data_IF_470247019165
#
_entry.id   IF_470247019165
#
_cell.length_a   1.000
_cell.length_b   1.000
_cell.length_c   1.000
_cell.angle_alpha   90.00
_cell.angle_beta   90.00
_cell.angle_gamma   90.00
#
_symmetry.space_group_name_H-M   'P 1'
#
loop_
_entity.id
_entity.type
_entity.pdbx_description
1 polymer ?
#
# COMPACT_ATOMS: atom_id res chain seq x y z
N UNK A 1 -7.83 4.39 -26.73
CA UNK A 1 -7.82 5.29 -25.84
C UNK A 1 -8.12 4.68 -24.24
N UNK A 2 -7.50 3.60 -23.84
CA UNK A 2 -8.11 3.05 -22.92
C UNK A 2 -6.42 3.75 -21.85
N UNK A 3 -6.50 4.21 -20.37
CA UNK A 3 -5.28 3.94 -19.49
C UNK A 3 -5.86 2.92 -18.42
N UNK A 4 -5.73 2.22 -18.62
CA UNK A 4 -5.37 0.93 -17.49
C UNK A 4 -4.43 1.46 -16.70
N UNK A 5 -4.61 1.94 -15.27
CA UNK A 5 -3.71 2.55 -14.29
C UNK A 5 -3.17 1.03 -13.95
N UNK A 6 -2.34 0.34 -14.15
CA UNK A 6 -1.99 -0.98 -13.76
C UNK A 6 -1.31 -0.73 -12.65
N UNK A 7 -1.54 -1.34 -11.49
CA UNK A 7 -1.13 -1.45 -10.16
C UNK A 7 0.35 -1.63 -10.61
N UNK A 8 1.56 -0.75 -10.58
CA UNK A 8 2.94 -1.16 -10.18
C UNK A 8 3.67 -1.66 -8.85
N UNK A 9 4.00 -2.92 -9.03
CA UNK A 9 4.79 -3.21 -7.77
C UNK A 9 5.83 -2.36 -7.15
N UNK A 10 6.25 -1.49 -8.29
CA UNK A 10 7.56 -0.18 -7.19
C UNK A 10 6.34 0.87 -6.69
N UNK A 11 5.22 0.99 -6.39
CA UNK A 11 4.62 2.03 -5.65
C UNK A 11 3.87 1.38 -4.95
N UNK A 12 3.74 -0.06 -4.49
CA UNK A 12 3.14 -0.45 -3.99
C UNK A 12 2.92 -0.60 -2.17
N UNK A 13 4.10 -0.35 -1.70
CA UNK A 13 4.76 0.41 -0.28
C UNK A 13 3.78 1.63 -0.43
N UNK A 14 4.05 2.69 -1.11
CA UNK A 14 3.46 4.30 -0.95
C UNK A 14 2.11 4.15 -1.05
N UNK A 15 1.18 3.61 -1.82
CA UNK A 15 0.01 3.86 -2.18
C UNK A 15 -0.41 2.69 -0.92
N UNK A 16 -0.07 1.85 -0.56
CA UNK A 16 -0.04 1.10 0.85
C UNK A 16 -0.57 2.09 2.15
N UNK A 17 0.76 2.73 2.03
CA UNK A 17 0.76 4.11 3.24
C UNK A 17 -0.49 4.92 3.49
N UNK A 18 -0.76 5.43 2.26
CA UNK A 18 -1.66 6.66 1.76
C UNK A 18 -3.09 6.02 1.76
N UNK A 19 -3.35 5.05 2.11
CA UNK A 19 -4.75 4.08 1.21
C UNK A 19 -5.59 4.80 2.36
N UNK A 20 -6.64 5.08 1.91
CA UNK A 20 -7.50 6.38 2.75
C UNK A 20 -8.43 5.15 3.31
N UNK A 21 -8.95 3.78 2.92
CA UNK A 21 -9.33 2.61 3.84
C UNK A 21 -8.82 2.60 5.13
N UNK A 22 -7.40 2.40 5.34
CA UNK A 22 -6.58 1.72 5.90
C UNK A 22 -6.44 2.91 7.56
N UNK A 23 -6.80 2.61 8.79
CA UNK A 23 -6.72 3.61 9.45
C UNK A 23 -5.99 2.89 10.35
N UNK A 24 -5.66 1.50 10.52
CA UNK A 24 -4.85 0.66 11.78
C UNK A 24 -3.57 0.40 11.17
N UNK A 25 -2.36 0.59 11.58
CA UNK A 25 -1.31 -0.67 11.19
C UNK A 25 -0.09 -0.74 12.79
N UNK A 26 0.51 -1.84 12.87
CA UNK A 26 1.43 -2.16 13.65
C UNK A 26 2.48 -2.66 13.05
N UNK A 27 3.46 -2.00 13.82
CA UNK A 27 5.31 -2.05 12.82
C UNK A 27 6.07 -2.62 14.32
N UNK A 28 6.51 -3.59 13.44
CA UNK A 28 7.64 -4.68 14.26
C UNK A 28 9.23 -3.93 13.56
N UNK A 29 9.96 -3.74 14.59
CA UNK A 29 11.10 -3.46 14.15
C UNK A 29 12.38 -4.16 15.21
N UNK A 30 13.30 -4.29 13.81
CA UNK A 30 14.38 -5.57 14.91
C UNK A 30 15.69 -5.07 13.85
N UNK A 31 16.86 -4.48 14.56
CA UNK A 31 18.37 -4.98 14.29
C UNK A 31 18.66 -6.83 13.62
N UNK A 32 18.62 -6.43 11.95
CA UNK A 32 19.30 -8.31 11.88
C UNK A 32 20.60 -8.04 10.87
N UNK A 33 22.03 -8.61 11.55
CA UNK A 33 23.14 -8.87 10.93
C UNK A 33 23.35 -6.94 11.45
N UNK A 34 23.72 -6.37 10.02
CA UNK A 34 24.29 -4.77 10.10
C UNK A 34 23.41 -4.20 9.32
N UNK A 35 21.58 -4.37 9.28
CA UNK A 35 20.69 -3.28 9.46
C UNK A 35 19.44 -3.60 10.26
N UNK A 36 18.71 -2.37 10.04
CA UNK A 36 17.26 -2.48 10.38
C UNK A 36 16.38 -3.26 10.00
N UNK A 37 15.54 -4.34 9.97
CA UNK A 37 14.27 -4.94 9.57
C UNK A 37 13.28 -4.33 10.08
N UNK A 38 12.56 -3.13 9.50
CA UNK A 38 11.21 -3.03 9.29
C UNK A 38 10.41 -3.92 8.87
N UNK A 39 8.94 -4.27 9.57
CA UNK A 39 7.80 -4.31 9.23
C UNK A 39 6.56 -4.08 9.31
N UNK A 40 5.91 -3.48 8.75
CA UNK A 40 4.29 -2.81 9.23
C UNK A 40 3.42 -4.15 8.34
N UNK A 41 2.33 -4.30 9.38
CA UNK A 41 0.99 -5.18 8.88
C UNK A 41 -0.22 -3.90 8.88
N UNK A 42 -1.09 -3.58 8.23
CA UNK A 42 -2.37 -3.03 8.17
C UNK A 42 -3.69 -3.96 8.03
N UNK A 43 -4.51 -3.27 9.42
CA UNK A 43 -5.59 -4.00 9.93
C UNK A 43 -6.31 -4.09 8.52
N UNK A 44 -6.78 -3.51 7.43
CA UNK A 44 -7.55 -3.14 6.56
C UNK A 44 -6.50 -3.43 5.59
N UNK A 45 -6.40 -4.28 4.67
CA UNK A 45 -5.54 -4.54 3.19
C UNK A 45 -5.90 -3.28 2.23
N UNK A 46 -5.03 -2.74 2.18
CA UNK A 46 -4.79 -1.54 0.87
C UNK A 46 -4.17 -2.39 -0.29
N UNK A 47 -3.96 -1.69 -1.09
CA UNK A 47 -3.52 -2.20 -2.77
C UNK A 47 -4.73 -3.22 -3.73
N UNK A 48 -5.67 -2.91 -3.48
CA UNK A 48 -7.04 -3.82 -4.20
C UNK A 48 -6.98 -3.77 -5.52
N UNK A 49 -6.65 -4.65 -6.00
CA UNK A 49 -6.43 -4.72 -7.64
C UNK A 49 -7.89 -5.32 -8.27
N UNK A 50 -8.62 -4.46 -8.64
CA UNK A 50 -9.92 -4.46 -9.62
C UNK A 50 -10.60 -3.62 -9.93
N UNK A 51 -12.20 -3.43 -10.25
CA UNK A 51 -13.12 -2.98 -10.45
C UNK A 51 -12.40 -1.26 -11.59
N UNK A 52 -11.66 -2.01 -12.39
CA UNK A 52 -11.19 -0.82 -13.63
C UNK A 52 -10.02 0.13 -13.03
N UNK A 53 -9.71 -0.33 -11.72
CA UNK A 53 -8.79 0.59 -10.80
C UNK A 53 -9.85 1.33 -10.04
N UNK A 54 -11.07 1.47 -9.56
CA UNK A 54 -11.21 2.92 -9.15
C UNK A 54 -11.05 2.39 -7.52
N UNK A 55 -10.75 1.42 -6.89
CA UNK A 55 -10.06 1.36 -5.86
C UNK A 55 -9.02 2.36 -5.52
N UNK A 56 -8.03 2.34 -6.13
CA UNK A 56 -7.23 2.93 -6.55
C UNK A 56 -7.86 4.62 -6.63
N UNK A 57 -8.77 4.91 -7.84
CA UNK A 57 -8.97 6.40 -7.73
C UNK A 57 -9.60 6.96 -6.48
N UNK A 58 -10.43 5.37 -5.22
CA UNK A 58 -11.07 5.91 -4.64
C UNK A 58 -10.13 6.22 -2.79
N UNK A 59 -9.32 5.84 -3.12
CA UNK A 59 -7.81 5.27 -1.94
C UNK A 59 -6.71 6.26 -1.93
N UNK A 60 -6.34 6.32 -2.83
CA UNK A 60 -5.10 6.96 -3.53
C UNK A 60 -5.42 8.16 -3.46
N UNK A 61 -5.31 9.53 -2.90
CA UNK A 61 -6.01 10.93 -2.75
C UNK A 61 -4.34 11.26 -2.61
N UNK A 62 -3.98 12.34 -3.29
CA UNK A 62 -3.08 12.82 -2.69
C UNK A 62 -3.19 14.62 -3.05
#
# INVERSE_FOLDING_TARGET
>A
MFLWFPFAASTSHFTQVIWKGTSELGCYNRKCGGGQYLMCGYKASGNIVGDNGKYFSENVQI
#
